data_IF_504240362688
#
_entry.id   IF_504240362688
#
_cell.length_a   1.000
_cell.length_b   1.000
_cell.length_c   1.000
_cell.angle_alpha   90.00
_cell.angle_beta   90.00
_cell.angle_gamma   90.00
#
_symmetry.space_group_name_H-M   'P 1'
#
loop_
_entity.id
_entity.type
_entity.pdbx_description
1 polymer ?
#
# COMPACT_ATOMS: atom_id res chain seq x y z
N UNK A 1 -8.79 31.52 -0.10
CA UNK A 1 -9.92 31.87 -0.87
C UNK A 1 -10.69 31.07 -2.36
N UNK A 2 -9.80 30.45 -2.94
CA UNK A 2 -10.40 29.91 -4.10
C UNK A 2 -10.91 28.05 -3.87
N UNK A 3 -10.80 28.11 -2.51
CA UNK A 3 -11.73 26.53 -2.80
C UNK A 3 -13.08 26.08 -2.32
N UNK A 4 -13.55 27.54 -2.07
CA UNK A 4 -14.70 27.22 -1.55
C UNK A 4 -16.05 27.95 -2.53
N UNK A 5 -15.41 28.07 -3.73
CA UNK A 5 -16.08 28.25 -4.73
C UNK A 5 -16.32 27.50 -5.84
N UNK A 6 -15.72 26.32 -5.38
CA UNK A 6 -15.76 25.04 -6.44
C UNK A 6 -16.39 24.21 -6.58
N UNK A 7 -17.45 23.63 -7.20
CA UNK A 7 -18.59 22.52 -7.28
C UNK A 7 -18.03 21.11 -6.63
N UNK A 8 -18.35 20.60 -5.77
CA UNK A 8 -17.87 19.48 -5.38
C UNK A 8 -17.26 18.26 -6.22
N UNK A 9 -17.96 17.84 -7.67
CA UNK A 9 -17.32 16.89 -8.64
C UNK A 9 -15.71 17.49 -9.08
N UNK A 10 -15.92 18.75 -9.16
CA UNK A 10 -14.31 20.01 -9.67
C UNK A 10 -13.53 19.59 -8.41
N UNK A 11 -13.83 19.74 -7.57
CA UNK A 11 -13.15 19.57 -6.15
C UNK A 11 -12.46 18.14 -6.16
N UNK A 12 -13.44 17.22 -6.34
CA UNK A 12 -13.22 15.87 -6.16
C UNK A 12 -11.91 15.68 -7.13
N UNK A 13 -12.39 15.95 -8.49
CA UNK A 13 -11.37 15.90 -9.76
C UNK A 13 -10.01 16.26 -9.06
N UNK A 14 -9.88 17.45 -8.70
CA UNK A 14 -8.36 18.40 -8.32
C UNK A 14 -7.98 17.24 -7.32
N UNK A 15 -8.81 17.40 -6.26
CA UNK A 15 -8.00 16.52 -5.29
C UNK A 15 -7.63 14.95 -5.51
N UNK A 16 -8.47 14.27 -5.93
CA UNK A 16 -8.21 12.82 -6.79
C UNK A 16 -6.36 13.16 -7.62
N UNK A 17 -6.82 13.77 -8.44
CA UNK A 17 -5.61 13.96 -9.52
C UNK A 17 -4.00 14.26 -8.43
N UNK A 18 -4.35 15.09 -7.56
CA UNK A 18 -3.40 15.80 -6.15
C UNK A 18 -2.72 14.64 -5.63
N UNK A 19 -3.90 13.82 -4.88
CA UNK A 19 -4.01 13.05 -3.98
C UNK A 19 -2.89 11.48 -4.95
N UNK A 20 -3.32 11.67 -5.81
CA UNK A 20 -2.56 10.38 -6.35
C UNK A 20 -1.41 10.65 -7.24
N UNK A 21 -1.15 11.86 -7.85
CA UNK A 21 -0.15 12.29 -8.14
C UNK A 21 1.34 12.83 -7.00
N UNK A 22 0.78 12.05 -5.93
CA UNK A 22 2.00 12.74 -4.46
C UNK A 22 2.02 14.22 -3.80
N UNK A 23 0.64 15.02 -4.10
CA UNK A 23 1.04 16.33 -4.09
C UNK A 23 -0.25 16.34 -2.13
N UNK A 24 -0.36 15.10 -1.98
CA UNK A 24 -1.36 15.19 -0.90
C UNK A 24 -1.08 16.72 -0.01
N UNK A 25 -0.41 16.67 0.45
CA UNK A 25 0.48 17.59 1.27
C UNK A 25 0.06 19.05 0.94
N UNK A 26 -0.10 19.44 -0.60
CA UNK A 26 -0.12 20.87 -0.62
C UNK A 26 -1.82 21.19 -0.69
N UNK A 27 -2.62 20.34 -0.53
CA UNK A 27 -4.21 19.99 -0.70
C UNK A 27 -5.03 19.71 0.69
N UNK A 28 -4.29 20.04 1.70
CA UNK A 28 -5.09 19.47 2.86
C UNK A 28 -6.20 20.51 3.10
N UNK A 29 -6.01 21.67 3.23
CA UNK A 29 -7.33 22.48 3.16
C UNK A 29 -8.49 22.03 2.10
N UNK A 30 -8.33 21.82 1.06
CA UNK A 30 -8.92 21.70 -0.09
C UNK A 30 -9.53 20.10 0.31
N UNK A 31 -8.65 19.03 0.57
CA UNK A 31 -9.64 17.77 1.14
C UNK A 31 -10.81 17.90 2.00
N UNK A 32 -9.88 18.49 3.54
CA UNK A 32 -10.69 18.81 4.70
C UNK A 32 -12.13 19.76 4.09
N UNK A 33 -11.98 20.45 3.23
CA UNK A 33 -13.29 21.32 2.85
C UNK A 33 -14.07 20.19 2.13
N UNK A 34 -13.59 19.73 1.07
CA UNK A 34 -14.27 18.30 0.41
C UNK A 34 -14.65 17.43 1.33
N UNK A 35 -14.56 17.25 2.56
CA UNK A 35 -14.88 16.02 3.24
C UNK A 35 -15.86 16.58 3.96
N UNK A 36 -16.28 17.97 4.20
CA UNK A 36 -17.43 18.25 5.11
C UNK A 36 -18.61 18.40 4.01
N UNK A 37 -17.81 18.37 3.10
CA UNK A 37 -19.02 19.02 1.84
C UNK A 37 -19.92 17.70 1.37
N UNK A 38 -18.76 16.86 1.19
CA UNK A 38 -19.56 15.39 1.12
C UNK A 38 -20.36 14.68 1.95
N UNK A 39 -20.40 15.08 3.70
CA UNK A 39 -21.48 14.62 4.14
C UNK A 39 -22.75 15.34 4.29
N UNK A 40 -22.78 16.58 3.08
CA UNK A 40 -24.10 16.93 3.00
C UNK A 40 -24.57 17.07 1.87
N UNK A 41 -23.98 16.00 0.72
CA UNK A 41 -24.03 16.06 -1.06
C UNK A 41 -23.76 14.34 -1.28
N UNK A 42 -24.32 14.24 -2.24
CA UNK A 42 -24.09 13.02 -2.91
C UNK A 42 -23.49 13.24 -4.44
N UNK A 43 -22.14 12.50 -4.78
CA UNK A 43 -21.84 12.26 -6.15
C UNK A 43 -22.10 11.62 -6.86
N UNK A 44 -22.40 11.95 -8.58
CA UNK A 44 -23.73 10.53 -9.08
C UNK A 44 -22.74 9.51 -10.01
N UNK A 45 -21.64 9.60 -9.53
CA UNK A 45 -21.04 8.55 -10.15
C UNK A 45 -20.10 7.77 -9.07
N UNK A 46 -20.29 6.64 -8.88
CA UNK A 46 -20.02 5.60 -7.56
C UNK A 46 -18.44 5.42 -8.66
N UNK A 47 -17.65 5.01 -9.39
CA UNK A 47 -16.74 5.46 -10.07
C UNK A 47 -15.42 6.88 -9.06
N UNK A 48 -16.03 7.86 -9.46
CA UNK A 48 -15.83 9.02 -8.79
C UNK A 48 -15.69 8.98 -7.55
N UNK A 49 -17.40 8.53 -6.65
CA UNK A 49 -17.16 8.29 -5.54
C UNK A 49 -15.95 7.66 -4.81
N UNK A 50 -15.72 6.46 -5.56
CA UNK A 50 -14.54 5.45 -4.90
C UNK A 50 -13.13 6.38 -4.57
N UNK A 51 -12.88 7.13 -6.05
CA UNK A 51 -11.75 7.80 -6.41
C UNK A 51 -11.83 8.80 -5.44
N UNK A 52 -12.75 9.31 -5.11
CA UNK A 52 -12.79 10.59 -4.05
C UNK A 52 -12.46 10.74 -2.24
N UNK A 53 -13.33 9.02 -2.14
CA UNK A 53 -13.30 8.54 -0.82
C UNK A 53 -11.89 7.94 -0.78
N UNK A 54 -10.94 7.48 -1.66
CA UNK A 54 -9.80 6.87 -1.55
C UNK A 54 -8.89 7.99 -1.50
N UNK A 55 -9.10 9.16 -2.38
CA UNK A 55 -7.75 10.23 -2.09
C UNK A 55 -7.89 11.03 -0.85
N UNK A 56 -9.34 10.77 -0.44
CA UNK A 56 -9.41 11.47 0.84
C UNK A 56 -8.87 10.50 2.04
N UNK A 57 -8.32 9.14 1.84
CA UNK A 57 -7.86 8.31 2.59
C UNK A 57 -5.99 8.36 2.54
N UNK A 58 -6.36 9.00 1.10
CA UNK A 58 -4.48 9.71 0.85
C UNK A 58 -3.95 10.08 1.28
N UNK A 59 -4.99 11.44 1.32
CA UNK A 59 -4.46 12.51 2.53
C UNK A 59 -5.09 12.47 3.77
N UNK A 60 -5.32 11.69 4.55
CA UNK A 60 -5.78 11.74 5.72
C UNK A 60 -6.72 12.61 6.35
N UNK A 61 -7.85 12.36 5.29
CA UNK A 61 -8.96 13.37 5.87
C UNK A 61 -10.16 12.98 5.37
N UNK A 62 -10.37 11.34 5.42
CA UNK A 62 -11.27 10.30 5.19
C UNK A 62 -12.26 10.43 6.14
N UNK A 63 -13.45 10.77 6.63
CA UNK A 63 -14.53 10.49 7.62
C UNK A 63 -15.07 9.26 7.76
N UNK A 64 -14.86 7.76 8.93
CA UNK A 64 -15.54 7.23 8.83
C UNK A 64 -17.08 7.00 7.73
N UNK A 65 -17.95 7.53 8.21
CA UNK A 65 -18.90 8.04 7.78
C UNK A 65 -18.87 7.51 6.28
N UNK A 66 -18.18 8.27 5.73
CA UNK A 66 -18.08 8.32 3.93
C UNK A 66 -17.10 7.11 3.33
N UNK A 67 -16.21 6.40 4.71
CA UNK A 67 -15.48 5.19 4.21
C UNK A 67 -16.76 3.77 4.34
N UNK A 68 -17.23 4.30 5.37
CA UNK A 68 -18.58 3.27 5.38
C UNK A 68 -19.54 3.11 3.95
N UNK A 69 -19.69 4.25 3.26
CA UNK A 69 -20.84 3.91 2.01
C UNK A 69 -19.68 3.15 0.90
N UNK A 70 -18.51 2.99 0.91
CA UNK A 70 -17.44 2.49 -0.02
C UNK A 70 -18.02 0.86 0.33
N UNK A 71 -18.25 0.55 1.15
CA UNK A 71 -17.80 -0.77 1.94
C UNK A 71 -19.82 -1.55 1.76
N UNK A 72 -20.74 -0.77 1.50
CA UNK A 72 -22.48 -1.21 1.42
C UNK A 72 -22.26 -2.08 0.19
N UNK A 73 -22.79 -3.30 0.15
CA UNK A 73 -23.15 -4.17 -0.85
C UNK A 73 -23.67 -3.27 -1.99
N UNK A 74 -24.35 -2.26 -2.07
CA UNK A 74 -25.04 -2.24 -3.43
C UNK A 74 -24.11 -1.49 -4.08
N UNK A 75 -23.11 -0.70 -3.44
CA UNK A 75 -21.96 0.46 -3.69
C UNK A 75 -20.78 -0.76 -4.70
N UNK A 76 -20.57 -1.62 -3.73
CA UNK A 76 -19.49 -2.42 -4.38
C UNK A 76 -20.41 -3.51 -5.59
N UNK A 77 -21.09 -3.59 -5.49
CA UNK A 77 -21.94 -4.53 -6.59
C UNK A 77 -22.03 -3.29 -8.01
N UNK A 78 -22.57 -1.96 -7.76
CA UNK A 78 -22.67 -1.23 -9.01
C UNK A 78 -21.30 -1.09 -9.21
N UNK A 79 -20.12 -0.86 -8.36
CA UNK A 79 -19.20 0.06 -8.95
C UNK A 79 -17.81 -1.53 -9.79
N UNK A 80 -18.29 -2.53 -8.92
CA UNK A 80 -17.91 -4.00 -9.89
C UNK A 80 -18.72 -4.51 -10.88
N UNK A 81 -19.51 -4.14 -10.75
CA UNK A 81 -20.78 -5.07 -11.88
C UNK A 81 -20.48 -5.03 -13.16
N UNK A 82 -19.57 -4.00 -14.05
CA UNK A 82 -19.23 -3.98 -15.36
C UNK A 82 -17.22 -4.21 -15.39
N UNK A 83 -16.72 -4.45 -14.48
CA UNK A 83 -15.25 -4.39 -14.43
C UNK A 83 -14.42 -5.76 -14.18
N UNK A 84 -13.75 -6.16 -14.94
CA UNK A 84 -13.01 -7.42 -15.04
C UNK A 84 -11.33 -7.48 -14.98
N UNK A 85 -10.96 -8.34 -15.02
CA UNK A 85 -9.05 -8.41 -14.53
C UNK A 85 -8.60 -7.62 -14.01
N UNK A 86 -7.70 -6.52 -14.69
CA UNK A 86 -7.13 -5.76 -14.03
C UNK A 86 -7.74 -4.56 -13.18
N UNK A 87 -8.72 -3.94 -14.43
CA UNK A 87 -9.87 -3.04 -13.66
C UNK A 87 -10.35 -3.30 -12.55
N UNK A 88 -10.79 -5.04 -12.28
CA UNK A 88 -12.02 -5.11 -11.24
C UNK A 88 -10.98 -5.32 -10.00
N UNK A 89 -9.60 -5.75 -10.27
CA UNK A 89 -8.95 -5.78 -9.15
C UNK A 89 -8.22 -4.49 -8.67
N UNK A 90 -8.39 -3.64 -9.54
CA UNK A 90 -7.67 -2.20 -9.26
C UNK A 90 -8.37 -1.51 -8.06
N UNK A 91 -9.99 -1.84 -8.47
CA UNK A 91 -10.89 -1.29 -8.08
C UNK A 91 -11.19 -1.75 -6.56
N UNK A 92 -11.18 -3.66 -6.35
CA UNK A 92 -11.26 -4.30 -5.36
C UNK A 92 -10.07 -4.03 -4.14
N UNK A 93 -8.78 -3.79 -4.56
CA UNK A 93 -7.90 -3.43 -3.62
C UNK A 93 -8.12 -1.68 -3.38
N UNK A 94 -8.29 -1.01 -4.05
CA UNK A 94 -9.34 0.19 -4.09
C UNK A 94 -10.02 0.25 -2.20
N UNK A 95 -10.74 -0.30 -3.02
CA UNK A 95 -12.29 -0.91 -1.41
C UNK A 95 -11.54 -1.38 -0.37
N UNK A 96 -10.13 -2.28 -0.60
CA UNK A 96 -9.68 -3.06 0.74
C UNK A 96 -9.19 -2.16 1.05
N UNK A 97 -8.47 -1.24 0.83
CA UNK A 97 -7.48 -0.18 1.52
C UNK A 97 -8.28 0.63 2.66
N UNK A 98 -9.43 1.00 2.11
CA UNK A 98 -10.50 2.00 2.25
C UNK A 98 -11.20 0.92 3.77
N UNK A 99 -11.40 -0.20 3.42
CA UNK A 99 -11.89 -0.57 4.67
C UNK A 99 -10.83 -1.03 5.86
N UNK A 100 -9.82 -1.14 5.31
CA UNK A 100 -8.33 -1.14 6.45
C UNK A 100 -8.01 0.07 6.82
N UNK A 101 -8.00 1.19 6.08
CA UNK A 101 -8.11 2.77 6.90
C UNK A 101 -8.89 2.54 8.16
N UNK A 102 -10.98 2.53 7.46
CA UNK A 102 -11.67 2.20 8.41
C UNK A 102 -11.53 1.80 10.05
N UNK A 103 -10.86 0.39 9.26
CA UNK A 103 -10.85 -0.36 10.63
C UNK A 103 -9.43 -0.48 11.61
N UNK A 104 -8.14 0.11 10.96
CA UNK A 104 -7.07 0.19 11.18
C UNK A 104 -7.16 1.65 12.28
N UNK A 105 -7.62 2.56 11.89
CA UNK A 105 -6.87 3.99 12.05
C UNK A 105 -8.36 4.97 12.22
N UNK A 106 -9.26 5.00 11.70
CA UNK A 106 -10.57 5.86 12.17
C UNK A 106 -11.64 4.94 13.21
N UNK A 107 -11.42 3.93 12.88
CA UNK A 107 -12.84 3.30 13.58
C UNK A 107 -12.45 1.53 13.88
N UNK A 108 -11.32 1.39 14.99
CA UNK A 108 -11.20 0.25 15.39
C UNK A 108 -12.33 -0.74 15.80
N UNK A 109 -13.63 -0.08 16.15
CA UNK A 109 -14.60 -1.08 17.13
C UNK A 109 -15.44 -1.12 15.54
N UNK A 110 -14.99 -0.61 14.48
CA UNK A 110 -16.46 -1.39 13.46
C UNK A 110 -16.84 -2.52 12.92
N UNK A 111 -17.68 -3.15 13.15
CA UNK A 111 -18.69 -4.21 13.11
C UNK A 111 -19.62 -4.25 11.50
N UNK A 112 -19.61 -2.93 10.66
CA UNK A 112 -20.27 -3.00 10.02
C UNK A 112 -19.96 -4.20 8.26
N UNK A 113 -20.29 -4.02 6.75
CA UNK A 113 -20.29 -4.67 6.11
C UNK A 113 -18.37 -4.56 5.75
N UNK A 114 -18.31 -5.55 5.32
CA UNK A 114 -16.74 -6.18 4.89
C UNK A 114 -16.88 -6.50 3.73
N UNK A 115 -15.80 -6.24 3.05
CA UNK A 115 -15.02 -7.13 1.67
C UNK A 115 -13.97 -8.21 1.77
N UNK A 116 -14.24 -9.09 1.01
CA UNK A 116 -12.93 -10.01 1.04
C UNK A 116 -12.57 -9.83 -1.03
N UNK A 117 -10.97 -9.84 -0.97
CA UNK A 117 -10.65 -10.12 -2.24
C UNK A 117 -11.02 -10.84 -3.03
N UNK A 118 -10.73 -12.14 -2.14
CA UNK A 118 -10.63 -13.49 -3.36
C UNK A 118 -11.93 -13.68 -3.64
N UNK A 119 -13.18 -13.54 -2.92
CA UNK A 119 -14.51 -13.77 -2.83
C UNK A 119 -15.05 -13.05 -4.26
N UNK A 120 -14.71 -11.08 -4.34
CA UNK A 120 -14.53 -10.60 -4.82
C UNK A 120 -14.26 -11.00 -6.56
N UNK A 121 -13.21 -11.35 -6.49
CA UNK A 121 -12.32 -11.83 -7.83
C UNK A 121 -12.68 -13.13 -8.55
N UNK A 122 -13.02 -13.91 -7.44
CA UNK A 122 -13.00 -14.95 -8.16
C UNK A 122 -12.00 -16.14 -8.39
N UNK A 123 -10.70 -15.52 -7.94
CA UNK A 123 -9.35 -16.24 -8.78
C UNK A 123 -8.87 -16.90 -7.64
N UNK A 124 -7.76 -17.89 -8.49
CA UNK A 124 -6.65 -17.77 -7.03
C UNK A 124 -5.85 -17.39 -6.87
N UNK A 125 -5.41 -16.99 -5.17
CA UNK A 125 -4.21 -16.27 -4.69
C UNK A 125 -2.87 -16.08 -5.86
N UNK A 126 -2.68 -17.33 -6.05
CA UNK A 126 -1.58 -17.21 -7.24
C UNK A 126 -2.01 -16.45 -8.54
N UNK A 127 -2.88 -16.63 -9.42
CA UNK A 127 -3.21 -15.55 -10.62
C UNK A 127 -3.56 -13.94 -9.96
N UNK A 128 -3.94 -14.37 -8.50
CA UNK A 128 -4.05 -12.71 -8.25
C UNK A 128 -2.82 -11.76 -7.52
N UNK A 129 -1.79 -12.65 -7.66
CA UNK A 129 -0.25 -12.33 -7.19
C UNK A 129 0.45 -11.55 -7.99
N UNK A 130 -0.18 -12.76 -9.42
CA UNK A 130 0.53 -12.19 -10.30
C UNK A 130 0.24 -11.22 -11.05
N UNK A 131 -1.35 -10.93 -11.32
CA UNK A 131 -2.38 -9.49 -11.00
C UNK A 131 -1.58 -8.15 -10.48
N UNK A 132 -1.31 -8.45 -9.48
CA UNK A 132 -0.95 -7.41 -8.62
C UNK A 132 0.46 -6.92 -8.28
N UNK A 133 1.40 -8.24 -8.87
CA UNK A 133 2.83 -7.37 -9.03
C UNK A 133 2.67 -6.81 -10.68
N UNK A 134 1.93 -7.28 -11.37
CA UNK A 134 2.13 -6.51 -13.34
C UNK A 134 1.21 -5.39 -12.90
N UNK A 135 0.63 -5.56 -11.79
CA UNK A 135 0.00 -3.60 -11.49
C UNK A 135 0.06 -3.09 -11.10
N UNK A 136 0.81 -3.46 -10.16
CA UNK A 136 1.97 -2.51 -9.16
C UNK A 136 3.49 -2.09 -9.84
N UNK A 137 4.17 -2.85 -10.77
CA UNK A 137 5.53 -2.38 -11.55
C UNK A 137 5.10 -2.10 -13.07
N UNK A 138 4.56 -3.11 -13.46
CA UNK A 138 3.98 -2.69 -15.44
C UNK A 138 5.03 -3.35 -15.82
N UNK A 139 5.23 -3.21 -17.50
CA UNK A 139 6.08 -3.95 -17.82
C UNK A 139 7.90 -3.55 -17.05
N UNK A 140 7.97 -1.99 -17.35
CA UNK A 140 8.74 -1.27 -17.27
C UNK A 140 10.19 -1.60 -16.20
N UNK A 141 9.51 -1.87 -15.24
CA UNK A 141 9.92 -2.05 -14.08
C UNK A 141 10.18 -3.94 -13.39
N UNK A 142 9.94 -4.26 -14.61
CA UNK A 142 9.74 -6.19 -14.54
C UNK A 142 11.02 -6.86 -14.51
N UNK A 143 11.78 -6.19 -14.96
CA UNK A 143 13.53 -6.84 -15.35
C UNK A 143 14.12 -6.35 -13.36
N UNK A 144 13.90 -5.11 -13.31
CA UNK A 144 14.30 -4.90 -11.85
C UNK A 144 14.08 -5.12 -10.56
N UNK A 145 12.46 -5.45 -10.97
CA UNK A 145 11.71 -6.48 -9.61
C UNK A 145 12.16 -7.85 -9.53
N UNK A 146 12.54 -8.09 -10.96
CA UNK A 146 13.00 -9.81 -10.80
C UNK A 146 14.57 -9.99 -10.44
N UNK A 147 15.07 -8.57 -10.72
CA UNK A 147 16.27 -8.54 -10.31
C UNK A 147 16.08 -8.77 -8.96
N UNK A 148 16.05 -8.16 -8.52
CA UNK A 148 15.66 -7.71 -6.13
C UNK A 148 15.42 -9.10 -6.02
N UNK A 149 14.21 -9.33 -6.59
CA UNK A 149 13.76 -10.56 -5.95
C UNK A 149 14.69 -11.86 -6.13
N UNK A 150 15.38 -11.95 -7.02
CA UNK A 150 16.55 -12.89 -7.50
C UNK A 150 17.88 -12.58 -6.28
N UNK A 151 17.97 -11.42 -5.76
CA UNK A 151 19.02 -11.11 -4.70
C UNK A 151 18.37 -11.19 -3.45
N UNK A 152 16.74 -10.72 -2.94
CA UNK A 152 16.44 -11.18 -1.68
C UNK A 152 16.26 -12.76 -1.53
N UNK A 153 16.02 -13.33 -2.71
CA UNK A 153 15.89 -15.03 -2.51
C UNK A 153 17.02 -15.89 -2.26
N UNK A 154 18.25 -15.33 -2.76
CA UNK A 154 18.94 -15.64 -2.26
C UNK A 154 19.73 -15.54 -0.70
N UNK A 155 19.36 -14.18 -0.27
CA UNK A 155 20.03 -13.93 0.82
C UNK A 155 18.64 -14.81 2.14
N UNK A 156 17.58 -14.56 1.83
CA UNK A 156 16.21 -15.23 2.77
C UNK A 156 15.60 -16.22 1.42
N UNK A 157 15.92 -17.19 1.65
CA UNK A 157 15.10 -18.64 0.72
C UNK A 157 13.53 -18.42 0.62
N UNK A 158 12.83 -18.50 -0.04
CA UNK A 158 11.62 -18.14 -0.67
C UNK A 158 10.61 -19.80 0.58
N UNK A 159 9.69 -19.46 0.67
CA UNK A 159 8.69 -20.50 1.42
C UNK A 159 9.77 -21.61 2.44
N UNK A 160 10.94 -20.86 2.96
CA UNK A 160 11.59 -21.39 3.88
C UNK A 160 11.35 -20.45 5.44
N UNK A 161 12.11 -19.43 4.73
CA UNK A 161 12.09 -18.13 5.79
C UNK A 161 11.87 -16.67 5.35
N UNK A 162 11.20 -16.49 3.87
CA UNK A 162 10.59 -15.49 3.50
C UNK A 162 9.13 -16.05 2.80
N UNK A 163 7.74 -15.22 3.23
CA UNK A 163 6.76 -15.45 2.61
C UNK A 163 6.87 -15.13 0.59
N UNK A 164 6.88 -15.78 -0.19
CA UNK A 164 7.07 -14.83 -1.76
C UNK A 164 5.88 -13.67 -1.95
N UNK A 165 6.07 -13.10 -2.65
CA UNK A 165 5.56 -11.96 -3.54
C UNK A 165 4.11 -12.38 -3.10
N UNK A 166 2.96 -11.05 -2.81
CA UNK A 166 1.92 -11.76 -2.69
C UNK A 166 0.93 -10.48 -2.04
N UNK A 167 -0.14 -10.15 -2.79
CA UNK A 167 -1.23 -9.12 -2.28
C UNK A 167 -1.84 -9.49 -1.02
N UNK A 168 -1.93 -8.67 -0.12
CA UNK A 168 -2.87 -8.77 1.22
C UNK A 168 -3.92 -8.69 1.15
N UNK A 169 -4.65 -9.18 2.11
CA UNK A 169 -6.24 -9.13 2.52
C UNK A 169 -6.76 -7.83 2.20
N UNK A 170 -5.83 -6.83 2.56
CA UNK A 170 -5.92 -5.23 2.60
C UNK A 170 -5.73 -4.60 1.23
N UNK A 171 -5.32 -5.11 0.43
CA UNK A 171 -5.18 -4.99 -0.80
C UNK A 171 -3.84 -4.20 -1.27
N UNK A 172 -2.78 -4.57 -0.36
CA UNK A 172 -1.09 -3.97 -0.73
C UNK A 172 -0.44 -5.40 -1.06
N UNK A 173 0.21 -4.71 -2.13
CA UNK A 173 0.89 -5.79 -2.63
C UNK A 173 2.55 -5.34 -1.90
N UNK A 174 2.83 -6.60 -0.93
CA UNK A 174 4.14 -6.72 -0.56
C UNK A 174 5.55 -7.68 -1.70
N UNK A 175 6.71 -7.21 -1.51
CA UNK A 175 7.99 -8.43 -2.18
C UNK A 175 8.36 -9.29 -1.20
N UNK A 176 8.25 -9.19 -0.05
CA UNK A 176 8.58 -10.33 0.61
C UNK A 176 7.50 -10.49 1.86
N UNK A 177 7.62 -10.88 2.79
CA UNK A 177 7.36 -11.11 4.09
C UNK A 177 8.82 -11.58 5.36
N UNK A 178 9.19 -11.09 5.77
CA UNK A 178 10.50 -11.79 6.55
C UNK A 178 10.74 -11.19 7.94
N UNK A 179 10.87 -12.21 8.87
CA UNK A 179 11.35 -11.65 10.77
C UNK A 179 12.72 -12.18 10.39
N UNK A 180 13.59 -11.24 10.99
CA UNK A 180 15.00 -11.13 11.29
C UNK A 180 15.37 -11.05 12.81
N UNK A 181 15.64 -12.11 13.66
CA UNK A 181 16.23 -12.24 14.98
C UNK A 181 17.78 -11.86 14.65
N UNK A 182 17.75 -10.22 14.57
CA UNK A 182 19.22 -9.87 14.69
C UNK A 182 20.24 -9.60 15.48
N UNK A 183 19.62 -10.30 17.52
CA UNK A 183 20.34 -10.65 18.31
C UNK A 183 21.06 -12.18 18.13
N UNK A 184 20.33 -12.72 17.33
CA UNK A 184 20.53 -14.14 16.85
C UNK A 184 21.28 -14.36 15.35
N UNK A 185 21.12 -13.23 15.22
CA UNK A 185 21.69 -12.82 13.49
C UNK A 185 21.16 -14.25 12.60
N UNK A 186 20.10 -14.12 12.51
CA UNK A 186 19.46 -15.07 11.64
C UNK A 186 17.97 -14.74 11.39
N UNK A 187 17.60 -15.44 9.98
CA UNK A 187 15.85 -15.00 9.48
C UNK A 187 15.59 -16.05 10.37
N UNK A 188 14.06 -16.13 11.05
CA UNK A 188 12.71 -17.19 11.48
C UNK A 188 12.99 -17.52 10.32
N UNK A 189 12.83 -18.95 10.64
CA UNK A 189 12.00 -20.32 9.71
C UNK A 189 10.30 -20.02 9.65
N UNK A 190 9.89 -19.86 8.54
CA UNK A 190 7.96 -19.69 8.63
C UNK A 190 7.55 -20.63 9.61
N UNK A 191 8.28 -22.09 9.35
CA UNK A 191 7.37 -22.87 10.83
C UNK A 191 7.42 -22.10 11.80
N UNK A 192 8.17 -21.55 12.54
CA UNK A 192 8.61 -20.48 13.67
C UNK A 192 7.59 -19.16 13.95
N UNK A 193 7.08 -18.57 12.74
CA UNK A 193 6.81 -16.71 12.34
C UNK A 193 6.29 -16.70 13.25
N UNK A 194 4.79 -17.92 13.45
CA UNK A 194 3.62 -17.28 14.62
C UNK A 194 4.41 -17.58 16.19
N UNK A 195 5.19 -18.33 16.33
CA UNK A 195 5.61 -18.37 17.76
C UNK A 195 6.42 -17.28 18.34
N UNK A 196 7.22 -16.86 17.58
CA UNK A 196 8.38 -15.60 17.97
C UNK A 196 7.70 -13.97 17.81
N UNK A 197 8.21 -13.16 19.08
CA UNK A 197 7.26 -12.06 19.12
C UNK A 197 8.24 -11.10 18.16
N UNK A 198 9.51 -11.93 17.30
CA UNK A 198 10.33 -10.45 16.41
C UNK A 198 9.45 -10.16 15.31
N UNK A 199 9.08 -8.99 15.17
CA UNK A 199 8.35 -8.35 14.29
C UNK A 199 8.53 -8.40 12.85
N UNK A 200 7.32 -8.28 11.83
CA UNK A 200 6.90 -9.00 10.40
C UNK A 200 7.59 -7.46 9.69
N UNK A 201 8.55 -7.99 9.43
CA UNK A 201 9.22 -7.41 8.10
C UNK A 201 8.77 -7.06 6.72
N UNK A 202 7.80 -6.15 6.33
CA UNK A 202 6.94 -6.05 4.60
C UNK A 202 7.96 -5.14 3.78
N UNK A 203 8.80 -6.36 3.04
CA UNK A 203 9.45 -5.90 2.02
C UNK A 203 8.69 -5.32 0.77
N UNK A 204 8.96 -3.66 0.17
CA UNK A 204 8.63 -3.18 -0.49
C UNK A 204 9.62 -2.80 -1.54
N UNK A 205 9.48 -2.97 -2.95
CA UNK A 205 10.37 -2.35 -3.89
C UNK A 205 9.42 -1.28 -3.99
N UNK A 206 10.48 -0.12 -4.46
CA UNK A 206 9.73 1.02 -4.84
C UNK A 206 10.39 1.46 -6.23
N UNK A 207 9.29 1.42 -7.42
CA UNK A 207 9.70 1.85 -8.62
C UNK A 207 9.63 3.72 -8.49
N UNK A 208 10.19 4.27 -9.51
CA UNK A 208 10.51 5.28 -9.87
C UNK A 208 8.80 6.44 -9.26
N UNK A 209 8.05 5.56 -9.79
CA UNK A 209 6.69 6.49 -9.55
C UNK A 209 5.86 6.95 -8.29
N UNK A 210 7.10 6.15 -7.06
CA UNK A 210 6.76 6.01 -5.98
C UNK A 210 7.54 7.19 -4.89
N UNK A 211 8.15 7.78 -5.55
CA UNK A 211 8.57 8.87 -4.50
C UNK A 211 8.81 10.14 -5.69
N UNK A 212 8.72 11.13 -4.76
CA UNK A 212 9.35 12.70 -5.58
C UNK A 212 10.75 13.25 -5.40
N UNK A 213 10.93 13.66 -6.38
CA UNK A 213 12.50 14.39 -6.62
C UNK A 213 12.73 15.74 -5.77
N UNK A 214 13.45 15.81 -5.52
CA UNK A 214 14.87 15.17 -5.48
C UNK A 214 15.03 13.59 -3.95
N UNK A 215 15.87 13.42 -4.48
CA UNK A 215 15.97 11.93 -3.73
C UNK A 215 16.74 11.91 -2.46
N UNK A 216 15.98 12.41 -1.35
CA UNK A 216 16.51 12.31 -0.54
C UNK A 216 17.24 11.15 0.66
N UNK A 217 17.95 10.86 1.04
CA UNK A 217 18.57 9.59 1.57
C UNK A 217 17.22 8.94 2.65
N UNK A 218 16.25 9.63 3.21
CA UNK A 218 15.29 9.21 3.74
C UNK A 218 13.83 8.85 2.73
N UNK A 219 14.41 7.49 2.73
CA UNK A 219 13.35 6.55 1.39
C UNK A 219 11.71 7.23 1.81
N UNK A 220 11.70 6.87 3.50
CA UNK A 220 9.76 7.23 3.68
C UNK A 220 9.33 8.96 3.27
N UNK A 221 10.68 9.78 3.70
CA UNK A 221 10.49 11.65 3.71
C UNK A 221 9.81 11.69 2.31
N UNK A 222 10.20 10.97 1.39
CA UNK A 222 10.17 11.25 -0.04
C UNK A 222 8.39 10.39 -0.82
N UNK A 223 8.26 9.54 0.01
CA UNK A 223 6.73 8.50 -0.37
C UNK A 223 5.59 9.74 -0.67
N UNK A 224 4.91 9.11 -1.28
CA UNK A 224 4.11 10.16 -1.73
C UNK A 224 2.82 9.57 -2.04
N UNK A 225 1.57 9.97 -1.95
CA UNK A 225 0.09 9.56 -2.38
C UNK A 225 -0.08 8.30 -2.19
N UNK A 226 -0.59 7.18 -3.13
CA UNK A 226 -1.04 5.66 -2.57
C UNK A 226 -0.06 4.88 -1.94
N UNK A 227 1.77 5.42 -2.53
CA UNK A 227 2.90 4.58 -1.80
C UNK A 227 2.60 4.61 -0.19
N UNK A 228 2.53 6.14 0.03
CA UNK A 228 2.52 6.67 1.62
C UNK A 228 1.13 6.28 2.26
N UNK A 229 -0.13 5.60 2.13
CA UNK A 229 -0.89 5.62 2.13
C UNK A 229 -0.24 3.71 2.50
N UNK A 230 -0.35 3.30 1.52
CA UNK A 230 -0.03 1.79 1.68
C UNK A 230 0.94 1.24 2.75
N UNK A 231 2.10 2.58 3.03
CA UNK A 231 2.60 2.45 4.49
C UNK A 231 2.47 2.47 5.64
N UNK A 232 1.60 3.51 6.00
CA UNK A 232 0.63 3.55 6.64
C UNK A 232 -0.05 2.13 7.23
N UNK A 233 -1.02 1.74 5.91
CA UNK A 233 -1.97 1.26 6.38
C UNK A 233 -1.09 -0.54 6.62
N UNK A 234 0.28 -0.80 6.53
CA UNK A 234 0.76 -1.81 6.78
C UNK A 234 1.65 -1.39 8.28
N UNK A 235 1.52 -0.62 8.65
CA UNK A 235 1.93 -0.07 9.82
C UNK A 235 0.91 0.03 10.65
N UNK A 236 -0.25 0.29 10.61
CA UNK A 236 -1.50 -0.09 11.33
C UNK A 236 -1.57 -1.43 11.52
N UNK A 237 -1.02 -2.04 11.03
CA UNK A 237 -1.48 -3.76 10.58
C UNK A 237 -0.52 -4.55 11.34
N UNK A 238 0.65 -3.74 11.84
CA UNK A 238 1.70 -4.47 12.42
C UNK A 238 2.91 -4.95 12.15
N UNK A 239 3.19 -4.74 10.35
CA UNK A 239 4.62 -4.39 10.03
C UNK A 239 5.12 -3.27 10.12
N UNK A 240 6.66 -3.77 9.80
CA UNK A 240 7.53 -3.00 9.64
C UNK A 240 8.24 -2.95 8.02
N UNK A 241 7.83 -1.97 7.62
CA UNK A 241 7.88 -2.16 6.12
C UNK A 241 9.56 -1.27 6.05
N UNK A 242 9.83 -2.37 5.06
CA UNK A 242 11.72 -2.34 4.61
C UNK A 242 11.56 -1.69 3.25
N UNK A 243 11.69 -0.90 2.62
CA UNK A 243 11.94 0.09 1.66
C UNK A 243 13.29 -0.14 0.57
N UNK A 244 12.82 -0.72 -0.47
CA UNK A 244 13.92 -0.81 -1.58
C UNK A 244 13.96 -0.02 -2.73
N UNK A 245 14.57 0.47 -3.33
CA UNK A 245 14.42 0.99 -5.07
C UNK A 245 16.00 0.74 -5.87
N UNK A 246 15.87 1.13 -7.23
CA UNK A 246 17.02 0.54 -7.79
C UNK A 246 18.32 0.71 -7.59
N UNK A 247 18.41 2.11 -6.36
CA UNK A 247 19.48 2.84 -6.01
C UNK A 247 20.09 1.83 -4.55
N UNK A 248 19.41 1.09 -4.32
CA UNK A 248 19.80 0.09 -3.51
C UNK A 248 20.79 -1.17 -4.00
N UNK A 249 20.94 -1.74 -5.46
CA UNK A 249 21.28 -2.42 -6.26
C UNK A 249 21.81 -1.85 -7.51
N UNK A 250 22.54 -0.98 -7.20
CA UNK A 250 23.11 -0.25 -8.88
C UNK A 250 23.98 -1.32 -9.25
N UNK A 251 23.87 -1.76 -10.42
CA UNK A 251 24.72 -2.80 -11.27
C UNK A 251 26.25 -2.73 -10.96
N UNK A 252 26.86 -1.37 -11.03
CA UNK A 252 28.36 -1.09 -10.61
C UNK A 252 28.44 -1.26 -9.09
N UNK A 253 28.41 -1.85 -8.91
CA UNK A 253 28.29 -2.37 -7.11
C UNK A 253 28.80 -3.34 -7.10
N UNK A 254 29.46 -3.96 -6.55
CA UNK A 254 29.55 -5.27 -6.33
C UNK A 254 28.64 -6.24 -5.45
N UNK A 255 27.90 -7.34 -5.82
CA UNK A 255 27.30 -8.53 -5.41
C UNK A 255 27.13 -8.29 -3.72
N UNK A 256 28.89 -8.31 -3.28
CA UNK A 256 28.61 -8.39 -1.80
C UNK A 256 28.65 -7.15 -1.03
N UNK A 257 28.92 -5.82 -2.07
CA UNK A 257 27.87 -4.59 -1.51
C UNK A 257 26.16 -4.72 -1.48
N UNK A 258 25.60 -4.92 -2.40
CA UNK A 258 24.79 -5.10 -2.52
C UNK A 258 23.75 -6.65 -1.58
N UNK A 259 24.44 -7.50 -1.06
CA UNK A 259 24.04 -7.99 -0.25
C UNK A 259 23.69 -7.56 1.12
N UNK A 260 25.12 -7.32 1.48
CA UNK A 260 25.50 -6.51 2.82
C UNK A 260 24.15 -4.83 2.81
N UNK A 261 23.97 -4.15 1.96
CA UNK A 261 23.09 -3.01 2.17
C UNK A 261 21.54 -3.37 2.04
N UNK A 262 21.45 -4.69 1.65
CA UNK A 262 19.80 -5.55 1.94
C UNK A 262 19.70 -5.80 3.63
N UNK A 263 20.81 -6.55 3.91
CA UNK A 263 21.01 -7.18 5.01
C UNK A 263 20.69 -5.85 6.12
N UNK A 264 22.10 -5.07 5.78
CA UNK A 264 21.60 -3.75 6.91
C UNK A 264 20.49 -3.13 6.92
N UNK A 265 19.82 -2.59 5.48
CA UNK A 265 18.07 -2.40 5.81
C UNK A 265 17.66 -3.30 6.22
N UNK A 266 17.76 -4.69 6.61
CA UNK A 266 16.36 -5.61 7.16
C UNK A 266 16.96 -5.42 8.76
N UNK A 267 18.22 -5.38 9.00
CA UNK A 267 18.79 -5.32 10.47
C UNK A 267 18.48 -3.91 11.04
N UNK A 268 18.64 -2.75 10.50
CA UNK A 268 18.08 -1.35 11.40
C UNK A 268 17.03 -1.48 11.45
N UNK A 269 15.80 -1.97 10.64
CA UNK A 269 14.40 -2.03 10.42
C UNK A 269 14.05 -2.95 11.50
N UNK A 270 14.48 -4.11 12.00
CA UNK A 270 14.30 -5.03 13.02
C UNK A 270 14.61 -4.67 14.24
N UNK A 271 15.99 -3.71 14.39
CA UNK A 271 16.05 -3.38 15.86
C UNK A 271 15.97 -1.91 16.21
N UNK A 272 15.13 -1.04 15.53
CA UNK A 272 14.12 0.01 15.14
C UNK A 272 12.72 -0.37 16.57
N UNK A 273 12.43 -1.10 16.25
CA UNK A 273 11.26 -1.89 16.99
C UNK A 273 11.24 -2.06 18.51
N UNK A 274 12.56 -2.33 18.90
CA UNK A 274 13.26 -2.14 20.54
C UNK A 274 13.00 -1.04 21.19
N UNK A 275 13.12 0.14 20.46
CA UNK A 275 12.84 1.18 21.16
C UNK A 275 11.73 2.76 21.03
N UNK A 276 10.66 1.79 20.49
CA UNK A 276 9.15 2.47 20.29
C UNK A 276 8.09 2.14 21.42
#
# INVERSE_FOLDING_TARGET
>A
CFVRSAAPPELSYAVHWCAVGGKGGLIQEASGYLCEKLAASTIDSPKTWLSTVYALAVCDRLSPELAQTVLQPSFVTNVLGRLSGFRKLMAVTTIAQVQHFLKAILNKAYQGPSVDILDLMQFSSTTLNDMALKLRYGKNEEGNVGYFHSLLHKLVPVNSHAFPPTLTEDGIFVNAVIKLDVKGNRFVPLSHFEETKIPRLAVIYLSWRDRTLPYDDDDESTLTGPSLLNIRLLKARGFIPVLFSQDDFDSNTSLKEQFTRIKTKLEEASDDSGNG
#
